data_IF_581899627325
#
_entry.id   IF_581899627325
#
_cell.length_a   1.000
_cell.length_b   1.000
_cell.length_c   1.000
_cell.angle_alpha   90.00
_cell.angle_beta   90.00
_cell.angle_gamma   90.00
#
_symmetry.space_group_name_H-M   'P 1'
#
loop_
_entity.id
_entity.type
_entity.pdbx_description
1 polymer ?
#
# COMPACT_ATOMS: atom_id res chain seq x y z
N UNK A 1 -21.73 -7.09 -10.39
CA UNK A 1 -20.94 -8.19 -10.31
C UNK A 1 -19.63 -7.42 -10.29
N UNK A 2 -19.63 -5.90 -10.59
CA UNK A 2 -18.45 -4.88 -10.43
C UNK A 2 -18.36 -4.46 -9.09
N UNK A 3 -19.27 -4.28 -8.38
CA UNK A 3 -19.23 -3.95 -6.97
C UNK A 3 -18.12 -5.01 -5.80
N UNK A 4 -19.14 -6.51 -6.57
CA UNK A 4 -17.97 -7.53 -5.80
C UNK A 4 -16.55 -7.57 -5.85
N UNK A 5 -15.89 -7.83 -7.37
CA UNK A 5 -14.90 -7.51 -7.21
C UNK A 5 -13.88 -6.37 -7.17
N UNK A 6 -14.31 -5.20 -6.85
CA UNK A 6 -13.79 -4.19 -6.66
C UNK A 6 -13.92 -4.32 -4.72
N UNK A 7 -14.71 -4.91 -4.49
CA UNK A 7 -14.61 -5.25 -2.82
C UNK A 7 -13.64 -6.27 -3.00
N UNK A 8 -13.62 -7.29 -3.28
CA UNK A 8 -12.53 -8.43 -3.04
C UNK A 8 -11.43 -7.67 -3.56
N UNK A 9 -11.01 -7.07 -4.26
CA UNK A 9 -9.49 -6.47 -4.26
C UNK A 9 -9.34 -5.12 -3.11
N UNK A 10 -10.05 -4.65 -2.87
CA UNK A 10 -10.04 -3.88 -1.66
C UNK A 10 -9.22 -4.43 -0.33
N UNK A 11 -10.35 -5.59 0.35
CA UNK A 11 -10.21 -5.86 0.99
C UNK A 11 -8.84 -7.11 1.24
N UNK A 12 -8.48 -7.56 0.40
CA UNK A 12 -6.86 -7.99 -0.12
C UNK A 12 -5.86 -7.37 -0.20
N UNK A 13 -5.95 -5.71 -0.86
CA UNK A 13 -5.30 -4.86 -0.84
C UNK A 13 -4.87 -4.27 0.16
N UNK A 14 -5.68 -3.89 1.14
CA UNK A 14 -5.87 -3.45 2.73
C UNK A 14 -5.68 -4.66 3.58
N UNK A 15 -5.71 -5.37 3.60
CA UNK A 15 -5.01 -6.50 4.44
C UNK A 15 -3.18 -6.61 4.01
N UNK A 16 -3.26 -6.92 2.95
CA UNK A 16 -1.71 -7.32 2.71
C UNK A 16 -0.97 -5.94 3.01
N UNK A 17 -1.36 -4.17 2.86
CA UNK A 17 -0.77 -2.96 3.53
C UNK A 17 -0.64 -3.09 5.43
N UNK A 18 -1.54 -3.55 5.62
CA UNK A 18 -2.07 -3.35 7.12
C UNK A 18 -1.01 -4.37 7.87
N UNK A 19 -0.96 -5.80 7.10
CA UNK A 19 0.36 -6.63 7.74
C UNK A 19 0.96 -6.03 7.24
N UNK A 20 1.90 -5.84 6.53
CA UNK A 20 3.17 -4.73 6.23
C UNK A 20 3.35 -4.14 7.00
N UNK A 21 2.46 -2.87 7.11
CA UNK A 21 2.29 -1.82 8.33
C UNK A 21 3.09 -2.61 9.84
N UNK A 22 2.40 -3.25 9.90
CA UNK A 22 2.10 -4.36 11.18
C UNK A 22 3.37 -4.48 11.81
N UNK A 23 3.89 -5.56 10.38
CA UNK A 23 5.33 -5.46 10.46
C UNK A 23 6.48 -5.57 10.69
N UNK A 24 6.30 -4.30 9.81
CA UNK A 24 7.32 -3.17 10.07
C UNK A 24 7.67 -2.27 11.71
N UNK A 25 6.69 -2.44 12.57
CA UNK A 25 6.76 -2.61 14.21
C UNK A 25 6.95 -3.80 14.52
N UNK A 26 6.81 -4.51 14.35
CA UNK A 26 7.28 -6.20 15.35
C UNK A 26 8.64 -5.82 14.99
N UNK A 27 9.30 -5.78 16.33
CA UNK A 27 10.83 -6.12 16.83
C UNK A 27 10.98 -4.61 16.60
N UNK A 28 10.58 -3.73 16.75
CA UNK A 28 10.65 -2.59 16.71
C UNK A 28 11.24 -1.80 14.79
N UNK A 29 10.89 -0.64 14.92
CA UNK A 29 11.07 0.15 13.14
C UNK A 29 12.09 0.62 13.36
N UNK A 30 13.19 0.39 14.20
CA UNK A 30 14.70 0.80 14.08
C UNK A 30 15.23 -0.05 12.68
N UNK A 31 14.86 -1.28 12.67
CA UNK A 31 15.27 -2.36 11.40
C UNK A 31 15.38 -1.49 9.88
N UNK A 32 14.13 -1.16 10.02
CA UNK A 32 13.61 -0.62 8.68
C UNK A 32 13.97 0.79 8.63
N UNK A 33 14.09 2.07 9.89
CA UNK A 33 14.62 2.87 9.59
C UNK A 33 16.45 3.02 8.85
N UNK A 34 17.28 2.23 9.68
CA UNK A 34 18.42 1.81 9.00
C UNK A 34 18.39 1.04 7.67
N UNK A 35 17.61 0.26 7.06
CA UNK A 35 17.00 -0.06 5.77
C UNK A 35 16.87 0.65 4.99
N UNK A 36 15.98 1.97 5.07
CA UNK A 36 16.12 2.98 4.81
C UNK A 36 17.12 4.11 4.31
N UNK A 37 17.62 4.02 5.02
CA UNK A 37 19.27 4.90 5.31
C UNK A 37 20.22 4.64 4.11
N UNK A 38 20.27 2.89 4.62
CA UNK A 38 21.15 2.35 3.50
C UNK A 38 20.78 2.19 2.28
N UNK A 39 19.30 2.51 1.79
CA UNK A 39 18.98 2.79 0.73
C UNK A 39 18.41 4.16 0.17
N UNK A 40 19.59 5.23 0.64
CA UNK A 40 19.29 6.58 0.63
C UNK A 40 18.34 7.40 0.85
N UNK A 41 17.30 6.58 1.48
CA UNK A 41 15.82 7.90 1.91
C UNK A 41 16.02 7.79 3.52
N UNK A 42 15.63 9.06 4.16
CA UNK A 42 15.87 9.29 5.55
C UNK A 42 15.08 8.42 6.47
N UNK A 43 15.70 7.69 7.20
CA UNK A 43 15.16 6.77 7.94
C UNK A 43 14.01 7.33 8.82
N UNK A 44 13.66 8.35 9.09
CA UNK A 44 12.52 8.89 9.94
C UNK A 44 11.62 8.29 9.07
N UNK A 45 11.39 8.24 7.38
CA UNK A 45 10.58 8.04 6.37
C UNK A 45 9.84 6.66 6.61
N UNK A 46 11.05 5.90 7.46
CA UNK A 46 10.12 4.45 7.86
C UNK A 46 8.78 4.28 8.73
N UNK A 47 8.87 5.54 9.63
CA UNK A 47 7.78 5.54 10.35
C UNK A 47 6.55 6.42 9.46
N UNK A 48 6.48 7.33 8.59
CA UNK A 48 5.49 7.72 7.54
C UNK A 48 4.86 6.71 7.29
N UNK A 49 5.73 5.33 6.44
CA UNK A 49 5.63 5.11 5.24
C UNK A 49 5.22 3.55 6.53
N UNK A 50 5.07 2.89 7.55
CA UNK A 50 5.10 1.61 7.91
C UNK A 50 3.24 2.49 8.85
N UNK A 51 3.25 3.40 8.94
CA UNK A 51 1.94 4.09 9.76
C UNK A 51 0.98 4.35 8.12
N UNK A 52 1.24 4.71 6.79
CA UNK A 52 0.40 4.81 6.03
C UNK A 52 0.13 3.58 5.32
N UNK A 53 1.10 2.57 5.24
CA UNK A 53 0.65 1.07 5.47
C UNK A 53 -0.26 0.96 6.24
N UNK A 54 0.08 0.88 7.22
CA UNK A 54 -0.85 0.01 8.59
C UNK A 54 -2.20 0.49 8.54
N UNK A 55 -2.35 1.97 8.23
CA UNK A 55 -3.76 2.71 8.52
C UNK A 55 -4.24 2.89 7.68
N UNK A 56 -3.70 2.97 6.46
CA UNK A 56 -4.48 3.62 4.87
C UNK A 56 -4.98 1.59 4.93
N UNK A 57 -3.98 0.24 4.95
CA UNK A 57 -4.77 -0.83 4.68
C UNK A 57 -5.97 -1.25 5.42
N UNK A 58 -5.97 -0.27 6.78
CA UNK A 58 -7.34 -0.94 7.69
C UNK A 58 -7.93 0.09 6.83
N UNK A 59 -8.04 1.40 6.76
CA UNK A 59 -9.17 2.26 6.14
C UNK A 59 -9.78 1.73 4.51
N UNK A 60 -8.66 1.43 3.61
CA UNK A 60 -8.89 0.70 2.33
C UNK A 60 -9.91 -0.45 2.66
N UNK A 61 -9.64 -1.27 3.52
CA UNK A 61 -10.51 -2.52 3.72
C UNK A 61 -12.01 -2.06 4.36
N UNK A 62 -12.03 -0.96 5.29
CA UNK A 62 -13.36 -0.59 5.53
C UNK A 62 -13.81 0.21 4.56
N UNK A 63 -13.45 0.60 3.69
CA UNK A 63 -13.62 1.84 2.73
C UNK A 63 -13.74 3.45 3.32
N UNK A 64 -12.99 3.38 3.57
CA UNK A 64 -12.40 4.92 4.65
C UNK A 64 -11.32 6.28 3.53
N UNK A 65 -11.70 6.98 3.27
CA UNK A 65 -10.61 7.65 2.70
C UNK A 65 -9.65 6.80 1.44
N UNK A 66 -10.94 6.35 0.74
CA UNK A 66 -10.54 5.62 -0.78
C UNK A 66 -9.14 6.03 -1.38
N UNK A 67 -9.86 7.55 -2.22
CA UNK A 67 -9.29 8.23 -2.73
C UNK A 67 -7.52 8.41 -2.15
N UNK A 68 -7.85 8.97 -1.34
CA UNK A 68 -6.30 9.56 -0.23
C UNK A 68 -5.43 8.26 -0.25
N UNK A 69 -5.94 7.53 1.07
CA UNK A 69 -5.07 5.84 0.88
C UNK A 69 -4.53 5.29 -0.33
N UNK A 70 -5.36 5.38 -1.62
CA UNK A 70 -5.28 4.60 -2.65
C UNK A 70 -3.66 4.97 -3.44
N UNK A 71 -4.22 6.90 -3.49
CA UNK A 71 -2.73 7.45 -3.83
C UNK A 71 -1.60 7.74 -2.84
N UNK A 72 -1.76 7.21 -1.70
CA UNK A 72 -0.56 7.37 -1.12
C UNK A 72 0.27 6.05 -1.03
N UNK A 73 -0.32 5.00 -0.83
CA UNK A 73 -0.56 3.18 -1.56
C UNK A 73 0.16 3.47 -2.76
N UNK A 74 0.19 3.70 -3.77
CA UNK A 74 0.70 3.84 -4.97
C UNK A 74 1.83 4.35 -4.75
N UNK A 75 1.83 5.56 -4.41
CA UNK A 75 3.31 6.79 -4.24
C UNK A 75 3.91 5.39 -3.65
N UNK A 76 3.76 5.16 -2.54
CA UNK A 76 4.90 4.36 -1.74
C UNK A 76 5.40 3.30 -2.32
N UNK A 77 4.41 2.89 -3.13
CA UNK A 77 5.00 1.12 -4.24
C UNK A 77 5.73 1.48 -5.15
N UNK A 78 5.62 2.97 -6.14
CA UNK A 78 6.38 3.35 -6.82
C UNK A 78 8.01 4.01 -6.27
N UNK A 79 7.97 4.34 -5.14
CA UNK A 79 9.09 4.95 -4.26
C UNK A 79 9.95 3.69 -3.62
N UNK A 80 9.21 2.14 -3.26
CA UNK A 80 9.70 1.19 -3.18
C UNK A 80 10.44 0.36 -4.42
N UNK A 81 9.65 0.20 -5.59
CA UNK A 81 10.34 -0.22 -6.62
C UNK A 81 11.49 0.62 -7.23
N UNK A 82 11.83 2.21 -7.26
CA UNK A 82 12.81 2.87 -7.91
C UNK A 82 13.73 2.57 -6.51
N UNK A 83 13.50 2.75 -5.62
CA UNK A 83 14.74 2.69 -4.81
C UNK A 83 15.16 1.37 -3.87
N UNK A 84 14.38 0.08 -3.73
CA UNK A 84 14.48 -1.26 -3.00
C UNK A 84 14.77 -2.18 -4.03
N UNK A 85 14.00 -2.12 -5.19
CA UNK A 85 13.81 -3.35 -5.79
C UNK A 85 14.33 -3.18 -7.55
N UNK A 86 14.19 -1.96 -8.04
CA UNK A 86 14.49 -1.52 -9.33
C UNK A 86 15.77 -2.65 -9.84
N UNK A 87 16.99 -2.33 -9.53
CA UNK A 87 18.40 -3.14 -9.68
C UNK A 87 17.90 -4.77 -9.41
N UNK A 88 16.90 -5.10 -8.98
CA UNK A 88 16.62 -6.57 -8.77
C UNK A 88 16.16 -7.33 -10.03
N UNK A 89 15.40 -6.29 -10.45
CA UNK A 89 14.69 -6.90 -11.71
C UNK A 89 13.56 -7.10 -11.31
N UNK A 90 12.20 -7.71 -12.76
CA UNK A 90 10.86 -7.66 -12.38
C UNK A 90 10.55 -8.94 -11.92
N UNK A 91 11.12 -10.17 -11.75
CA UNK A 91 10.86 -11.34 -11.38
C UNK A 91 11.83 -11.81 -10.27
N UNK A 92 13.01 -10.56 -9.81
CA UNK A 92 14.50 -10.61 -9.17
C UNK A 92 15.20 -11.76 -9.07
N UNK A 93 16.31 -11.84 -8.89
CA UNK A 93 17.27 -12.26 -8.83
C UNK A 93 17.87 -12.64 -8.09
N UNK A 94 18.88 -13.92 -7.54
CA UNK A 94 20.47 -14.39 -6.80
C UNK A 94 19.11 -14.53 -5.15
N UNK A 95 18.04 -14.78 -5.40
CA UNK A 95 17.26 -15.41 -4.28
C UNK A 95 16.46 -13.82 -3.34
N UNK A 96 16.43 -12.84 -4.21
CA UNK A 96 16.01 -11.66 -3.83
C UNK A 96 14.35 -11.28 -4.78
N UNK A 97 13.48 -11.11 -4.27
CA UNK A 97 12.15 -11.25 -4.81
C UNK A 97 12.28 -9.27 -5.85
N UNK A 98 11.56 -9.70 -6.45
CA UNK A 98 11.41 -8.99 -7.60
C UNK A 98 10.44 -7.52 -7.63
N UNK A 99 9.91 -6.39 -8.29
CA UNK A 99 9.21 -5.72 -8.09
C UNK A 99 7.90 -6.08 -8.93
N UNK A 100 7.41 -6.87 -9.51
CA UNK A 100 6.08 -7.37 -10.22
C UNK A 100 5.02 -7.11 -9.22
N UNK A 101 5.52 -8.05 -7.57
CA UNK A 101 4.52 -7.64 -6.80
C UNK A 101 3.88 -6.12 -6.07
N UNK A 102 5.18 -5.81 -5.93
CA UNK A 102 5.22 -4.17 -5.50
C UNK A 102 4.37 -3.66 -6.78
N UNK A 103 4.69 -3.35 -8.40
CA UNK A 103 4.11 -3.17 -9.38
C UNK A 103 2.51 -2.94 -9.11
N UNK A 104 1.90 -5.04 -9.20
CA UNK A 104 0.54 -5.31 -9.22
C UNK A 104 -0.10 -4.46 -8.23
N UNK A 105 0.41 -4.47 -7.11
CA UNK A 105 0.04 -3.62 -5.30
C UNK A 105 -0.11 -2.43 -5.98
N UNK A 106 0.63 -1.39 -6.72
CA UNK A 106 0.88 -0.37 -6.94
C UNK A 106 -0.80 0.07 -8.02
N UNK A 107 -1.23 -1.01 -8.91
CA UNK A 107 -1.88 -0.71 -9.77
C UNK A 107 -3.51 -1.09 -9.07
N UNK A 108 -3.43 -1.85 -7.82
CA UNK A 108 -4.65 -2.38 -7.78
C UNK A 108 -4.92 -0.66 -6.73
N UNK A 109 -3.98 -0.34 -6.21
CA UNK A 109 -4.01 0.69 -5.28
C UNK A 109 -4.35 2.37 -6.10
N UNK A 110 -3.75 2.38 -7.18
CA UNK A 110 -4.03 3.42 -8.19
C UNK A 110 -5.81 3.19 -8.69
N UNK A 111 -5.77 1.96 -9.32
CA UNK A 111 -7.54 1.72 -9.36
C UNK A 111 -8.36 2.41 -8.56
N UNK A 112 -7.90 2.45 -7.40
CA UNK A 112 -8.90 2.76 -5.92
C UNK A 112 -8.43 4.22 -5.84
N UNK A 113 -7.64 4.82 -6.04
CA UNK A 113 -6.95 6.40 -6.01
C UNK A 113 -7.80 7.19 -7.16
N UNK A 114 -8.19 6.42 -8.62
CA UNK A 114 -8.72 6.98 -9.42
C UNK A 114 -10.42 6.58 -9.63
N UNK A 115 -10.82 5.55 -9.03
CA UNK A 115 -12.31 5.03 -9.20
C UNK A 115 -12.99 5.74 -8.33
N UNK A 116 -12.37 5.78 -7.09
CA UNK A 116 -12.78 5.49 -5.59
C UNK A 116 -13.64 4.85 -4.78
N UNK A 117 -14.21 5.38 -4.12
CA UNK A 117 -15.42 4.53 -3.03
C UNK A 117 -16.12 3.81 -3.86
N UNK A 118 -16.33 2.26 -3.86
CA UNK A 118 -17.44 1.39 -4.55
C UNK A 118 -18.37 1.13 -3.89
N UNK A 119 -19.67 0.83 -3.86
CA UNK A 119 -21.30 1.45 -3.46
C UNK A 119 -21.30 0.08 -2.03
N UNK A 120 -20.20 -1.08 -1.37
CA UNK A 120 -20.16 -1.59 -0.48
C UNK A 120 -19.01 -0.80 0.34
N UNK A 121 -18.47 -0.12 0.45
CA UNK A 121 -17.44 1.15 1.25
C UNK A 121 -18.36 1.85 2.27
N UNK A 122 -17.53 2.56 3.14
CA UNK A 122 -18.17 3.39 4.30
C UNK A 122 -17.96 4.72 3.61
N UNK A 123 -17.31 5.27 2.95
CA UNK A 123 -17.53 6.56 2.02
C UNK A 123 -18.90 6.09 1.08
N UNK A 124 -19.30 5.20 0.60
CA UNK A 124 -20.45 5.58 -0.36
C UNK A 124 -21.68 5.73 0.77
N UNK A 125 -21.68 4.94 1.77
CA UNK A 125 -22.78 5.11 2.76
C UNK A 125 -23.16 6.52 3.43
N UNK A 126 -21.51 7.25 3.55
CA UNK A 126 -21.56 8.27 4.72
C UNK A 126 -21.53 9.51 3.31
N UNK A 127 -21.22 9.32 1.98
CA UNK A 127 -21.32 10.74 1.64
C UNK A 127 -21.51 10.37 0.30
N UNK A 128 -22.59 9.48 -0.11
CA UNK A 128 -24.00 9.72 -0.97
C UNK A 128 -24.85 10.39 -0.80
N UNK A 129 -25.22 12.16 -1.30
CA UNK A 129 -26.03 12.64 -1.46
C UNK A 129 -27.07 11.33 -2.39
N UNK A 130 -28.19 11.36 -1.12
CA UNK A 130 -29.22 10.94 -2.69
C UNK A 130 -29.50 12.02 -4.00
#
# INVERSE_FOLDING_TARGET
MQNIGSTILRVVLGFIFAAHGYQKFQGGIGFTADYFDAIGIPGFMAYIVAIIELVGGVAIILGLGTRLFGALLTVTMIVAIFTAKLSVGFIGENGLAGYEFDLALAAIALYFALAGASSFSLDAKLFDKE
#
